data_IF_831217206512
#
_entry.id   IF_831217206512
#
_cell.length_a   1.000
_cell.length_b   1.000
_cell.length_c   1.000
_cell.angle_alpha   90.00
_cell.angle_beta   90.00
_cell.angle_gamma   90.00
#
_symmetry.space_group_name_H-M   'P 1'
#
loop_
_entity.id
_entity.type
_entity.pdbx_description
1 polymer ?
#
# COMPACT_ATOMS: atom_id res chain seq x y z
N UNK A 1 -33.39 -11.06 -26.12
CA UNK A 1 -33.03 -9.92 -24.90
C UNK A 1 -32.68 -8.77 -25.37
N UNK A 2 -33.26 -7.84 -25.33
CA UNK A 2 -32.88 -6.05 -25.55
C UNK A 2 -31.63 -5.68 -24.53
N UNK A 3 -30.87 -4.74 -24.19
CA UNK A 3 -30.15 -4.23 -23.54
C UNK A 3 -29.66 -2.94 -23.74
N UNK A 4 -29.36 -1.97 -22.83
CA UNK A 4 -29.01 -0.79 -23.37
C UNK A 4 -28.16 -0.17 -22.09
N UNK A 5 -27.35 0.48 -23.08
CA UNK A 5 -25.72 0.65 -22.32
C UNK A 5 -25.59 1.98 -23.29
N UNK A 6 -24.49 2.51 -22.64
CA UNK A 6 -23.68 3.84 -23.15
C UNK A 6 -22.78 3.59 -24.04
N UNK A 7 -22.96 4.46 -25.25
CA UNK A 7 -22.04 4.73 -26.72
C UNK A 7 -21.00 4.91 -26.34
N UNK A 8 -19.93 4.30 -26.79
CA UNK A 8 -18.77 4.78 -26.53
C UNK A 8 -18.78 4.98 -27.58
N UNK A 9 -18.59 4.47 -28.83
CA UNK A 9 -18.55 3.96 -30.48
C UNK A 9 -20.06 3.96 -31.07
N UNK A 10 -20.63 4.81 -31.62
CA UNK A 10 -21.79 4.39 -32.18
C UNK A 10 -21.35 3.44 -33.75
N UNK A 11 -22.56 2.81 -33.99
CA UNK A 11 -22.17 1.49 -35.27
C UNK A 11 -22.97 0.61 -35.42
N UNK A 12 -22.94 -0.58 -35.97
CA UNK A 12 -23.33 -1.70 -36.34
C UNK A 12 -22.71 -3.20 -36.27
N UNK A 13 -23.24 -3.73 -35.37
CA UNK A 13 -21.96 -4.76 -35.14
C UNK A 13 -22.77 -6.09 -35.27
N UNK A 14 -22.32 -7.16 -36.23
CA UNK A 14 -23.10 -8.40 -35.53
C UNK A 14 -22.24 -9.89 -35.48
N UNK A 15 -21.90 -10.68 -34.46
CA UNK A 15 -20.86 -11.70 -34.35
C UNK A 15 -21.09 -12.79 -33.49
N UNK A 16 -20.70 -13.85 -33.40
CA UNK A 16 -20.54 -14.48 -32.25
C UNK A 16 -19.72 -14.04 -30.96
N UNK A 17 -20.65 -13.96 -29.45
CA UNK A 17 -19.77 -13.08 -28.71
C UNK A 17 -18.68 -14.05 -28.10
N UNK A 18 -17.94 -13.13 -27.38
CA UNK A 18 -16.33 -14.12 -27.00
C UNK A 18 -16.33 -13.06 -25.75
N UNK A 19 -17.02 -14.36 -24.37
CA UNK A 19 -16.79 -13.61 -23.31
C UNK A 19 -15.07 -13.75 -22.76
N UNK A 20 -14.79 -12.97 -22.33
CA UNK A 20 -13.50 -12.85 -21.31
C UNK A 20 -13.92 -12.74 -19.91
N UNK A 21 -13.36 -14.02 -19.07
CA UNK A 21 -13.83 -13.86 -17.81
C UNK A 21 -12.49 -13.42 -16.77
N UNK A 22 -11.58 -12.73 -17.35
CA UNK A 22 -10.48 -12.24 -17.41
C UNK A 22 -10.18 -10.63 -17.98
N UNK A 23 -9.73 -9.81 -17.26
CA UNK A 23 -8.98 -8.27 -17.96
C UNK A 23 -7.74 -8.67 -19.25
N UNK A 24 -8.25 -8.18 -20.35
CA UNK A 24 -7.31 -8.01 -21.77
C UNK A 24 -6.62 -6.94 -21.66
N UNK A 25 -5.38 -7.26 -21.82
CA UNK A 25 -4.30 -6.15 -21.96
C UNK A 25 -4.37 -5.93 -23.63
N UNK A 26 -3.99 -4.94 -24.47
CA UNK A 26 -4.42 -4.71 -25.68
C UNK A 26 -2.99 -4.35 -26.33
N UNK A 27 -2.18 -4.36 -24.81
CA UNK A 27 -0.33 -3.86 -25.34
C UNK A 27 -0.46 -5.62 -24.56
N UNK A 28 0.24 -6.42 -25.67
CA UNK A 28 1.13 -7.49 -25.95
C UNK A 28 0.19 -8.69 -25.21
N UNK A 29 -1.18 -8.58 -24.99
CA UNK A 29 -1.83 -10.02 -25.13
C UNK A 29 -3.14 -10.49 -26.11
N UNK A 30 -2.69 -9.18 -27.25
CA UNK A 30 -3.16 -9.08 -28.29
C UNK A 30 -1.99 -9.83 -29.64
N UNK A 31 -2.62 -10.48 -30.80
CA UNK A 31 -1.13 -10.80 -31.26
C UNK A 31 -2.27 -9.61 -32.54
N UNK A 32 -1.55 -8.35 -33.15
CA UNK A 32 -2.37 -7.57 -34.04
C UNK A 32 -2.09 -7.77 -35.58
N UNK A 33 -1.82 -8.82 -35.52
CA UNK A 33 -1.69 -9.59 -36.96
C UNK A 33 -2.83 -10.93 -37.14
N UNK A 34 -2.87 -11.25 -36.18
CA UNK A 34 -3.92 -12.69 -36.18
C UNK A 34 -4.99 -12.66 -35.55
N UNK A 35 -4.98 -11.42 -34.67
CA UNK A 35 -6.38 -11.35 -33.73
C UNK A 35 -6.72 -11.92 -32.66
N UNK A 36 -5.50 -13.31 -32.44
CA UNK A 36 -5.02 -13.73 -31.52
C UNK A 36 -5.05 -13.18 -29.55
N UNK A 37 -5.37 -13.91 -28.66
CA UNK A 37 -5.28 -13.11 -27.46
C UNK A 37 -3.82 -14.03 -27.39
N UNK A 38 -2.81 -13.91 -26.76
CA UNK A 38 -1.30 -14.16 -26.58
C UNK A 38 -1.22 -13.55 -25.46
N UNK A 39 -1.69 -12.88 -24.22
CA UNK A 39 -1.73 -12.96 -22.87
C UNK A 39 -1.45 -13.54 -22.08
N UNK A 40 -0.08 -14.13 -21.50
CA UNK A 40 0.14 -15.60 -20.64
C UNK A 40 -0.73 -16.06 -19.69
N UNK A 41 -1.13 -16.91 -19.34
CA UNK A 41 -1.80 -16.99 -17.95
C UNK A 41 -3.53 -16.56 -18.45
N UNK A 42 -3.98 -15.98 -19.59
CA UNK A 42 -5.09 -15.73 -19.59
C UNK A 42 -6.36 -16.79 -19.81
N UNK A 43 -7.25 -17.01 -19.51
CA UNK A 43 -8.18 -18.36 -19.37
C UNK A 43 -8.87 -18.57 -20.70
N UNK A 44 -8.76 -17.62 -22.21
CA UNK A 44 -9.26 -17.62 -23.51
C UNK A 44 -7.81 -17.32 -24.07
N UNK A 45 -6.78 -17.85 -23.68
CA UNK A 45 -5.51 -17.68 -24.26
C UNK A 45 -5.37 -18.50 -25.37
N UNK A 46 -5.29 -18.10 -26.65
CA UNK A 46 -5.24 -18.51 -27.98
C UNK A 46 -6.68 -18.58 -28.98
N UNK A 47 -7.49 -18.12 -28.34
CA UNK A 47 -8.76 -18.03 -29.13
C UNK A 47 -8.48 -16.61 -30.20
N UNK A 48 -9.12 -16.66 -30.95
CA UNK A 48 -8.96 -15.33 -31.86
C UNK A 48 -10.46 -14.42 -31.53
N UNK A 49 -9.95 -13.15 -31.39
CA UNK A 49 -10.76 -11.91 -31.34
C UNK A 49 -11.86 -11.43 -32.67
N UNK A 50 -11.33 -11.52 -33.67
CA UNK A 50 -11.22 -11.48 -35.30
C UNK A 50 -13.04 -11.48 -35.69
N UNK A 51 -13.50 -10.26 -35.51
CA UNK A 51 -15.27 -10.26 -36.41
C UNK A 51 -15.67 -10.97 -35.28
N UNK A 52 -15.36 -11.08 -33.96
CA UNK A 52 -16.45 -11.85 -33.02
C UNK A 52 -17.03 -10.15 -32.30
N UNK A 53 -17.91 -10.48 -31.37
CA UNK A 53 -18.35 -9.50 -30.47
C UNK A 53 -17.65 -9.46 -29.00
N UNK A 54 -16.32 -8.90 -28.80
CA UNK A 54 -15.72 -9.25 -27.49
C UNK A 54 -16.90 -8.76 -26.35
N UNK A 55 -16.95 -9.65 -25.31
CA UNK A 55 -17.43 -8.98 -24.37
C UNK A 55 -16.69 -9.02 -23.33
N UNK A 56 -16.50 -7.97 -21.75
CA UNK A 56 -15.15 -8.43 -21.22
C UNK A 56 -15.74 -7.02 -19.88
N UNK A 57 -15.72 -7.41 -18.68
CA UNK A 57 -16.12 -6.49 -17.52
C UNK A 57 -15.32 -5.90 -17.54
N UNK A 58 -13.93 -5.84 -16.94
CA UNK A 58 -12.68 -4.97 -17.30
C UNK A 58 -11.88 -5.54 -18.14
N UNK A 59 -10.91 -3.97 -18.87
CA UNK A 59 -9.64 -4.07 -19.67
C UNK A 59 -8.74 -3.62 -18.59
N UNK A 60 -7.78 -3.76 -19.06
CA UNK A 60 -6.17 -3.71 -18.51
C UNK A 60 -5.80 -2.39 -19.87
N UNK A 61 -6.07 -1.26 -19.29
CA UNK A 61 -5.25 -0.15 -19.87
C UNK A 61 -3.97 -0.04 -20.06
N UNK A 62 -3.11 0.56 -21.57
CA UNK A 62 -2.00 0.91 -21.53
C UNK A 62 -2.15 1.56 -22.97
N UNK A 63 -1.61 2.97 -22.99
CA UNK A 63 -1.48 4.00 -24.04
C UNK A 63 -1.24 3.15 -25.37
N UNK A 64 -0.04 2.27 -25.24
CA UNK A 64 0.19 1.63 -26.72
C UNK A 64 -1.39 1.01 -27.04
N UNK A 65 -2.43 -0.13 -26.12
CA UNK A 65 -3.15 -0.81 -26.62
C UNK A 65 -3.81 -0.04 -27.32
N UNK A 66 -4.40 1.31 -27.21
CA UNK A 66 -5.17 2.20 -28.38
C UNK A 66 -3.90 2.06 -29.81
N UNK A 67 -3.44 1.81 -30.13
CA UNK A 67 -2.55 1.83 -31.40
C UNK A 67 -2.46 0.06 -32.00
N UNK A 68 -2.69 -0.88 -30.90
CA UNK A 68 -3.04 -2.53 -31.39
C UNK A 68 -4.30 -2.19 -31.73
N UNK A 69 -4.86 -1.55 -31.17
CA UNK A 69 -6.71 -1.63 -31.72
C UNK A 69 -6.67 -0.95 -33.06
N UNK A 70 -6.04 -0.22 -33.43
CA UNK A 70 -6.16 0.76 -34.57
C UNK A 70 -4.99 -0.45 -35.98
N UNK A 71 -3.78 -1.66 -35.08
CA UNK A 71 -3.29 -1.61 -36.00
C UNK A 71 -4.24 -3.33 -36.55
N UNK A 72 -4.83 -3.86 -35.66
CA UNK A 72 -5.90 -4.96 -35.64
C UNK A 72 -6.68 -4.50 -37.35
N UNK A 73 -7.67 -3.17 -36.90
CA UNK A 73 -8.34 -2.76 -37.65
C UNK A 73 -8.09 -2.62 -39.27
N UNK A 74 -6.57 -2.09 -39.25
CA UNK A 74 -5.92 -1.81 -40.52
C UNK A 74 -5.49 -3.23 -40.99
N UNK A 75 -4.91 -4.16 -40.05
CA UNK A 75 -5.06 -5.40 -40.22
C UNK A 75 -6.24 -6.81 -40.88
N UNK A 76 -7.32 -5.90 -40.33
CA UNK A 76 -9.02 -6.17 -40.59
C UNK A 76 -8.98 -7.81 -40.20
N UNK A 77 -8.33 -7.93 -38.41
CA UNK A 77 -8.03 -8.72 -37.27
C UNK A 77 -8.71 -8.48 -36.11
N UNK A 78 -9.86 -6.95 -36.11
CA UNK A 78 -10.20 -6.18 -35.18
C UNK A 78 -11.61 -7.13 -34.70
N UNK A 79 -12.28 -7.17 -33.51
CA UNK A 79 -13.94 -7.51 -32.82
C UNK A 79 -14.44 -6.42 -34.26
N UNK A 80 -15.07 -7.31 -34.58
CA UNK A 80 -16.95 -6.70 -35.28
C UNK A 80 -17.17 -5.63 -34.18
N UNK A 81 -17.44 -6.07 -32.88
CA UNK A 81 -17.85 -4.95 -31.89
C UNK A 81 -17.10 -5.30 -30.71
N UNK A 82 -17.60 -4.32 -29.29
CA UNK A 82 -17.01 -4.44 -27.85
C UNK A 82 -18.29 -3.80 -27.48
N UNK A 83 -18.13 -4.83 -26.18
CA UNK A 83 -19.46 -4.88 -24.91
C UNK A 83 -18.69 -4.63 -23.62
N UNK A 84 -18.55 -3.81 -22.79
CA UNK A 84 -18.01 -3.66 -21.55
C UNK A 84 -19.09 -3.04 -20.57
N UNK A 85 -19.15 -4.09 -19.30
CA UNK A 85 -18.81 -3.15 -18.00
C UNK A 85 -18.62 -1.93 -17.47
N UNK A 86 -17.22 -1.89 -17.39
CA UNK A 86 -16.41 -0.51 -17.39
C UNK A 86 -15.64 -0.24 -18.17
N UNK A 87 -15.75 0.33 -19.11
CA UNK A 87 -14.85 0.89 -19.91
C UNK A 87 -13.82 1.89 -19.45
N UNK A 88 -12.50 1.38 -19.83
CA UNK A 88 -11.23 2.73 -19.59
C UNK A 88 -11.19 3.26 -20.63
N UNK A 89 -10.40 4.29 -20.05
CA UNK A 89 -10.15 5.91 -21.53
C UNK A 89 -9.50 5.21 -22.47
N UNK A 90 -8.54 3.99 -22.35
CA UNK A 90 -7.16 3.50 -23.24
C UNK A 90 -8.43 2.75 -24.38
N UNK A 91 -8.91 2.37 -23.75
CA UNK A 91 -10.22 0.98 -24.74
C UNK A 91 -10.97 1.76 -25.56
N UNK A 92 -11.50 3.15 -24.90
CA UNK A 92 -12.20 4.03 -25.55
C UNK A 92 -11.85 4.95 -26.54
N UNK A 93 -10.57 5.65 -26.46
CA UNK A 93 -9.95 5.86 -27.35
C UNK A 93 -9.48 4.57 -28.55
N UNK A 94 -9.43 3.93 -28.38
CA UNK A 94 -8.37 2.50 -29.26
C UNK A 94 -10.12 2.34 -30.18
N UNK A 95 -11.22 2.16 -29.57
CA UNK A 95 -12.61 1.91 -30.46
C UNK A 95 -13.27 3.05 -31.02
N UNK A 96 -12.89 4.05 -30.75
CA UNK A 96 -13.39 5.48 -31.59
C UNK A 96 -12.45 5.86 -32.93
N UNK A 97 -11.38 5.64 -32.45
CA UNK A 97 -10.12 5.88 -33.75
C UNK A 97 -10.01 4.83 -34.21
N UNK A 98 -10.27 3.29 -34.22
CA UNK A 98 -10.51 2.19 -35.13
C UNK A 98 -11.74 2.33 -35.85
N UNK A 99 -12.65 2.92 -34.88
CA UNK A 99 -14.00 3.25 -35.59
C UNK A 99 -14.87 1.65 -35.46
N UNK A 100 -14.56 0.89 -33.88
CA UNK A 100 -15.40 -0.12 -33.37
C UNK A 100 -16.38 -0.32 -32.83
N UNK A 101 -17.59 -0.76 -33.23
CA UNK A 101 -18.98 -0.37 -32.39
C UNK A 101 -18.34 -0.53 -30.96
N UNK A 102 -19.18 0.67 -30.00
CA UNK A 102 -18.49 0.18 -28.56
C UNK A 102 -19.41 0.77 -27.83
N UNK A 103 -20.48 -0.08 -27.06
CA UNK A 103 -21.12 -0.11 -25.87
C UNK A 103 -20.93 -0.48 -24.44
N UNK A 104 -21.01 0.10 -23.25
CA UNK A 104 -20.73 0.33 -22.40
C UNK A 104 -21.58 0.18 -21.09
N UNK A 105 -20.91 -0.37 -19.29
CA UNK A 105 -21.96 -0.55 -19.11
C UNK A 105 -23.16 -1.50 -19.27
N UNK A 106 -22.61 -2.82 -19.67
CA UNK A 106 -23.16 -3.96 -19.53
C UNK A 106 -22.57 -4.90 -19.13
N UNK A 107 -23.05 -5.76 -17.97
CA UNK A 107 -22.47 -6.76 -17.28
C UNK A 107 -22.30 -8.15 -18.19
N UNK A 108 -21.42 -8.52 -18.61
CA UNK A 108 -21.09 -10.04 -18.99
C UNK A 108 -22.43 -11.10 -19.15
N UNK A 109 -22.58 -10.78 -17.53
CA UNK A 109 -23.51 -11.46 -16.82
C UNK A 109 -25.25 -11.66 -17.90
N UNK A 110 -25.77 -10.55 -18.18
CA UNK A 110 -26.35 -9.80 -18.60
C UNK A 110 -26.77 -9.88 -20.81
N UNK A 111 -25.57 -11.38 -20.83
CA UNK A 111 -25.74 -11.31 -22.65
C UNK A 111 -25.77 -13.24 -22.33
N UNK A 112 -26.48 -13.43 -23.03
CA UNK A 112 -26.45 -14.81 -23.47
C UNK A 112 -25.60 -15.12 -24.72
N UNK A 113 -25.31 -16.48 -25.27
CA UNK A 113 -24.27 -17.16 -25.82
C UNK A 113 -24.40 -16.72 -27.37
N UNK A 114 -25.47 -16.12 -27.84
CA UNK A 114 -26.40 -16.66 -28.73
C UNK A 114 -25.40 -15.40 -29.35
N UNK A 115 -26.04 -15.93 -31.15
CA UNK A 115 -25.45 -14.63 -31.55
C UNK A 115 -25.74 -13.11 -31.38
N UNK A 116 -24.98 -12.14 -31.23
CA UNK A 116 -25.27 -10.65 -30.56
C UNK A 116 -24.71 -9.52 -31.85
N UNK A 117 -26.31 -9.04 -31.84
CA UNK A 117 -26.11 -7.72 -32.21
C UNK A 117 -25.77 -6.32 -31.72
N UNK A 118 -25.17 -5.48 -31.95
CA UNK A 118 -25.14 -3.86 -31.15
C UNK A 118 -25.59 -3.26 -32.71
N UNK A 119 -26.94 -2.67 -32.00
CA UNK A 119 -27.68 -1.29 -33.15
C UNK A 119 -27.55 -0.41 -32.35
N UNK A 120 -26.65 0.70 -32.42
CA UNK A 120 -27.19 2.34 -31.58
C UNK A 120 -26.49 2.15 -30.09
N UNK A 121 -27.52 2.10 -29.63
CA UNK A 121 -27.42 2.02 -27.94
C UNK A 121 -27.90 1.14 -27.56
N UNK A 122 -28.49 -0.47 -28.58
CA UNK A 122 -29.26 -1.81 -27.85
C UNK A 122 -28.12 -2.78 -28.61
N UNK A 123 -28.06 -3.47 -27.67
CA UNK A 123 -27.08 -4.80 -27.68
C UNK A 123 -28.72 -5.91 -27.80
N UNK A 124 -28.51 -6.56 -29.04
CA UNK A 124 -29.49 -7.91 -28.82
C UNK A 124 -28.69 -9.02 -28.71
N UNK A 125 -29.33 -9.62 -27.79
CA UNK A 125 -28.52 -11.22 -27.22
C UNK A 125 -29.46 -11.92 -26.93
N UNK A 126 -29.40 -13.56 -26.76
CA UNK A 126 -30.10 -14.50 -26.23
C UNK A 126 -30.14 -14.49 -24.69
N UNK A 127 -31.05 -15.03 -24.03
CA UNK A 127 -31.14 -15.15 -22.62
C UNK A 127 -29.69 -15.59 -21.89
N UNK A 128 -29.33 -15.26 -20.44
CA UNK A 128 -28.34 -16.07 -19.73
C UNK A 128 -28.89 -16.66 -19.04
N UNK A 129 -28.29 -17.65 -18.45
CA UNK A 129 -28.52 -18.41 -17.45
C UNK A 129 -26.90 -18.08 -15.96
N UNK A 130 -27.52 -17.35 -14.95
CA UNK A 130 -26.44 -16.57 -13.89
C UNK A 130 -25.51 -17.51 -13.57
N UNK A 131 -24.41 -17.00 -12.99
CA UNK A 131 -23.44 -17.41 -12.11
C UNK A 131 -23.42 -16.07 -10.94
N UNK A 132 -22.91 -16.84 -10.10
CA UNK A 132 -23.21 -16.24 -8.83
C UNK A 132 -22.05 -14.76 -8.42
N UNK A 133 -22.14 -14.22 -7.93
CA UNK A 133 -20.88 -13.20 -7.45
C UNK A 133 -20.03 -13.25 -6.33
N UNK A 134 -18.71 -12.89 -7.04
CA UNK A 134 -17.50 -12.43 -5.86
C UNK A 134 -17.62 -12.21 -4.63
N UNK A 135 -16.97 -12.49 -3.43
CA UNK A 135 -17.44 -11.98 -2.28
C UNK A 135 -16.16 -10.54 -1.60
N UNK A 136 -16.81 -9.53 -1.98
CA UNK A 136 -16.33 -8.58 -0.68
C UNK A 136 -16.05 -8.57 0.46
N UNK A 137 -15.17 -8.37 0.84
CA UNK A 137 -14.76 -7.86 2.35
C UNK A 137 -15.65 -7.16 3.13
N UNK A 138 -16.10 -7.24 3.74
CA UNK A 138 -17.35 -6.11 4.77
C UNK A 138 -16.65 -5.03 4.91
N UNK A 139 -17.10 -4.02 4.24
CA UNK A 139 -16.78 -2.45 4.89
C UNK A 139 -17.03 -1.99 6.20
N UNK A 140 -15.39 -2.29 6.75
CA UNK A 140 -15.91 -1.32 8.00
C UNK A 140 -15.63 -0.15 7.84
N UNK A 141 -16.73 0.61 8.82
CA UNK A 141 -16.77 2.09 8.72
C UNK A 141 -16.18 3.14 9.51
N UNK A 142 -16.40 3.97 9.35
CA UNK A 142 -15.30 5.33 9.42
C UNK A 142 -14.92 5.26 11.17
N UNK A 143 -15.18 4.63 12.00
CA UNK A 143 -15.21 4.60 13.22
C UNK A 143 -14.73 3.62 14.11
N UNK A 144 -14.74 2.20 13.18
CA UNK A 144 -14.06 1.15 14.45
C UNK A 144 -12.59 1.58 14.68
N UNK A 145 -12.10 1.51 15.49
CA UNK A 145 -10.61 2.04 16.16
C UNK A 145 -9.67 1.10 15.78
N UNK A 146 -8.76 1.32 15.09
CA UNK A 146 -7.21 0.61 14.56
C UNK A 146 -6.07 0.65 15.20
N UNK A 147 -5.14 -0.14 14.77
CA UNK A 147 -3.50 0.20 15.08
C UNK A 147 -3.02 1.05 13.93
N UNK A 148 -2.14 1.51 14.45
CA UNK A 148 -0.53 2.21 14.30
C UNK A 148 0.53 1.19 13.99
N UNK A 149 1.50 0.15 13.48
CA UNK A 149 2.25 -0.51 13.94
C UNK A 149 3.43 0.26 12.79
N UNK A 150 4.55 0.22 13.78
CA UNK A 150 5.84 0.80 13.33
C UNK A 150 7.01 -0.75 13.42
N UNK A 151 7.31 -1.09 11.94
CA UNK A 151 8.59 -1.81 11.66
C UNK A 151 9.49 -1.07 11.70
N UNK A 152 10.24 -1.51 13.11
CA UNK A 152 11.84 -0.72 13.13
C UNK A 152 12.96 -1.20 12.12
N UNK A 153 13.41 -0.18 11.39
CA UNK A 153 14.73 -0.26 10.72
C UNK A 153 15.42 -0.93 10.54
N UNK A 154 15.99 -1.41 12.42
CA UNK A 154 16.69 -2.24 12.95
C UNK A 154 16.28 -3.64 12.45
N UNK A 155 15.19 -3.80 12.35
CA UNK A 155 14.15 -5.32 12.92
C UNK A 155 14.04 -5.87 11.52
N UNK A 156 13.09 -4.75 10.30
CA UNK A 156 13.59 -5.36 8.80
C UNK A 156 14.92 -5.23 7.74
N UNK A 157 16.30 -4.50 8.79
CA UNK A 157 17.47 -4.08 7.29
C UNK A 157 18.62 -4.79 8.52
N UNK A 158 19.23 -5.59 7.79
CA UNK A 158 20.93 -5.56 8.14
C UNK A 158 21.64 -4.60 8.78
N UNK A 159 21.67 -4.33 10.05
CA UNK A 159 22.35 -2.61 10.34
C UNK A 159 23.83 -2.82 10.72
N UNK A 160 24.55 -4.21 10.44
CA UNK A 160 25.46 -3.87 10.51
C UNK A 160 26.35 -3.84 8.84
N UNK A 161 25.56 -4.16 7.80
CA UNK A 161 25.77 -4.29 6.00
C UNK A 161 26.38 -3.01 5.79
N UNK A 162 27.31 -2.88 5.25
CA UNK A 162 28.13 -1.60 4.51
C UNK A 162 26.98 -1.10 3.49
N UNK A 163 26.68 -1.94 2.79
CA UNK A 163 25.91 -1.51 1.79
C UNK A 163 23.92 -2.03 2.43
N UNK A 164 22.96 -1.14 1.70
CA UNK A 164 21.94 -1.15 1.97
C UNK A 164 21.03 -2.77 2.02
N UNK A 165 20.89 -3.69 2.50
CA UNK A 165 20.66 -4.67 2.58
C UNK A 165 19.31 -4.87 3.57
N UNK A 166 18.15 -6.06 3.07
CA UNK A 166 16.94 -6.52 3.94
C UNK A 166 17.00 -7.69 4.70
N UNK A 167 16.93 -8.05 6.10
CA UNK A 167 16.53 -8.64 6.52
C UNK A 167 15.59 -9.99 5.84
N UNK A 168 15.44 -11.00 5.16
CA UNK A 168 14.35 -11.26 4.53
C UNK A 168 13.52 -11.92 5.38
N UNK A 169 14.11 -12.95 6.01
CA UNK A 169 13.34 -13.73 6.47
C UNK A 169 12.44 -13.08 8.22
N UNK A 170 12.92 -12.37 8.58
CA UNK A 170 12.11 -11.40 9.66
C UNK A 170 10.94 -10.86 8.73
N UNK A 171 11.58 -10.00 7.85
CA UNK A 171 10.28 -9.23 6.89
C UNK A 171 9.07 -10.06 6.08
N UNK A 172 9.57 -11.43 6.08
CA UNK A 172 8.27 -12.53 5.78
C UNK A 172 7.64 -12.69 6.88
N UNK A 173 8.45 -13.26 7.96
CA UNK A 173 7.77 -13.65 9.46
C UNK A 173 6.90 -12.53 9.38
N UNK A 174 6.99 -11.38 10.32
CA UNK A 174 6.11 -9.75 10.15
C UNK A 174 5.24 -10.07 9.65
N UNK A 175 5.16 -9.53 8.12
CA UNK A 175 4.25 -9.71 7.11
C UNK A 175 3.36 -11.11 7.20
N UNK A 176 3.54 -12.67 7.47
CA UNK A 176 2.94 -13.57 7.72
C UNK A 176 2.06 -13.42 9.16
N UNK A 177 2.35 -12.55 10.26
CA UNK A 177 1.83 -12.33 11.69
C UNK A 177 0.97 -10.89 11.18
N UNK A 178 1.46 -10.14 10.39
CA UNK A 178 0.72 -8.85 10.23
C UNK A 178 -0.70 -9.63 9.40
N UNK A 179 -0.56 -10.57 8.62
CA UNK A 179 -1.77 -10.91 7.51
C UNK A 179 -2.83 -11.77 8.47
N UNK A 180 -2.67 -11.93 9.79
CA UNK A 180 -3.78 -13.00 10.70
C UNK A 180 -4.53 -11.55 11.31
N UNK A 181 -3.84 -10.34 11.35
CA UNK A 181 -4.61 -9.43 12.22
C UNK A 181 -5.52 -8.80 11.70
N UNK A 182 -6.68 -8.87 12.19
CA UNK A 182 -8.29 -8.48 11.16
C UNK A 182 -8.99 -6.93 11.93
N UNK A 183 -8.18 -6.30 12.50
CA UNK A 183 -8.31 -4.96 12.58
C UNK A 183 -7.97 -4.35 12.28
N UNK A 184 -8.61 -3.02 11.65
CA UNK A 184 -7.91 -1.87 10.54
C UNK A 184 -6.39 -1.67 11.14
N UNK A 185 -5.63 -1.51 10.01
CA UNK A 185 -4.06 -1.07 10.67
C UNK A 185 -3.35 -0.11 9.43
N UNK A 186 -2.62 0.91 9.69
CA UNK A 186 -1.27 1.83 9.36
C UNK A 186 -0.30 1.11 9.49
N UNK A 187 0.99 1.02 8.34
CA UNK A 187 1.95 -0.08 8.75
C UNK A 187 2.78 1.66 8.01
N UNK A 188 3.71 1.69 9.52
CA UNK A 188 4.86 2.52 9.03
C UNK A 188 6.02 1.82 9.62
N UNK A 189 7.09 1.87 8.14
CA UNK A 189 8.76 1.34 8.36
C UNK A 189 9.68 2.63 9.12
N UNK A 190 10.66 2.01 9.31
CA UNK A 190 12.01 2.86 9.47
C UNK A 190 13.11 2.65 8.32
N UNK A 191 13.62 3.74 7.84
CA UNK A 191 14.48 3.03 6.88
C UNK A 191 15.96 2.44 7.15
N UNK A 192 16.67 2.33 8.48
CA UNK A 192 17.24 1.05 8.68
C UNK A 192 18.31 1.04 8.12
N UNK A 193 19.24 0.39 7.58
CA UNK A 193 20.36 0.39 6.56
C UNK A 193 20.63 1.36 4.99
N UNK A 194 19.23 1.53 4.65
CA UNK A 194 18.77 2.05 3.86
C UNK A 194 19.06 3.86 4.06
N UNK A 195 18.92 4.06 4.81
CA UNK A 195 18.61 5.47 5.18
C UNK A 195 19.72 5.97 6.66
N UNK A 196 20.37 5.48 7.30
CA UNK A 196 21.55 5.85 8.29
C UNK A 196 22.18 5.77 7.98
N UNK A 197 23.20 4.76 7.24
CA UNK A 197 24.11 4.08 6.35
C UNK A 197 24.98 5.49 5.97
N UNK A 198 23.83 5.15 4.28
CA UNK A 198 24.24 6.09 3.53
C UNK A 198 24.00 7.86 4.18
N UNK A 199 23.36 8.43 4.44
CA UNK A 199 23.03 9.92 5.48
C UNK A 199 24.59 9.89 5.98
N UNK A 200 24.74 8.81 6.64
CA UNK A 200 26.45 9.02 7.41
C UNK A 200 27.24 9.15 6.79
N UNK A 201 27.62 7.90 5.69
CA UNK A 201 28.56 8.24 4.90
C UNK A 201 28.19 8.78 3.63
N UNK A 202 27.65 9.75 3.45
CA UNK A 202 27.90 10.85 2.39
C UNK A 202 27.81 12.37 3.25
N UNK A 203 27.76 12.31 4.71
CA UNK A 203 28.01 13.42 5.58
C UNK A 203 26.58 14.92 5.47
N UNK A 204 25.50 14.02 5.06
CA UNK A 204 24.22 14.80 4.68
C UNK A 204 23.32 15.60 5.92
N UNK A 205 23.85 15.23 7.02
CA UNK A 205 23.04 15.46 8.37
C UNK A 205 23.83 17.02 8.43
N UNK A 206 22.62 17.44 9.05
CA UNK A 206 23.21 19.04 9.15
C UNK A 206 23.58 19.98 7.97
N UNK A 207 23.01 19.60 7.09
CA UNK A 207 23.56 20.36 5.44
C UNK A 207 22.69 20.39 4.57
N UNK A 208 22.45 21.51 4.03
CA UNK A 208 21.47 22.20 3.00
C UNK A 208 21.61 21.43 2.00
N UNK A 209 20.61 20.94 1.14
CA UNK A 209 20.92 20.61 -0.49
C UNK A 209 21.34 21.95 -1.32
N UNK A 210 22.29 21.42 -2.18
CA UNK A 210 23.58 22.21 -3.07
C UNK A 210 24.46 21.27 -3.86
N UNK A 211 24.72 21.47 -4.71
CA UNK A 211 25.85 20.88 -5.34
C UNK A 211 26.44 19.90 -4.58
N UNK A 212 26.64 20.21 -3.61
CA UNK A 212 27.53 18.89 -3.11
C UNK A 212 26.86 17.80 -2.26
N UNK A 213 25.58 18.28 -1.97
CA UNK A 213 24.47 17.30 -1.48
C UNK A 213 23.52 16.75 -1.99
N UNK A 214 22.98 17.45 -3.08
CA UNK A 214 21.72 16.97 -3.61
C UNK A 214 21.33 16.05 -4.16
N UNK A 215 22.50 15.04 -4.55
CA UNK A 215 23.18 13.82 -4.83
C UNK A 215 22.77 12.84 -4.01
N UNK A 216 23.93 13.17 -3.05
CA UNK A 216 23.00 12.21 -1.80
C UNK A 216 22.02 12.16 -1.33
N UNK A 217 21.21 13.33 -1.15
CA UNK A 217 19.79 13.42 -1.19
C UNK A 217 19.13 12.38 -2.11
N UNK A 218 19.18 12.83 -3.18
CA UNK A 218 18.23 12.08 -3.80
C UNK A 218 18.56 10.57 -3.96
N UNK A 219 19.67 10.48 -4.01
CA UNK A 219 20.18 8.62 -3.35
C UNK A 219 19.79 8.23 -2.52
N UNK A 220 19.45 9.11 -1.58
CA UNK A 220 19.26 8.41 -0.05
C UNK A 220 17.39 7.83 -0.37
N UNK A 221 16.37 8.79 -0.80
CA UNK A 221 15.05 8.87 -1.35
C UNK A 221 15.16 7.64 -1.94
N UNK A 222 16.02 7.65 -3.30
CA UNK A 222 15.71 6.56 -3.94
C UNK A 222 15.91 5.18 -3.44
N UNK A 223 16.64 5.35 -1.84
CA UNK A 223 16.93 3.63 -1.43
C UNK A 223 15.53 3.67 -0.61
N UNK A 224 15.00 4.45 -0.05
CA UNK A 224 13.99 4.75 0.73
C UNK A 224 12.70 4.27 0.19
N UNK A 225 12.63 4.22 -1.80
CA UNK A 225 11.39 4.14 -2.26
C UNK A 225 11.62 2.45 -2.11
N UNK A 226 13.28 2.04 -2.59
CA UNK A 226 13.02 0.61 -2.42
C UNK A 226 13.26 -0.34 -1.38
N UNK A 227 13.25 0.18 -0.38
CA UNK A 227 12.72 -0.30 0.91
C UNK A 227 11.40 -0.45 1.08
N UNK A 228 10.22 0.33 0.58
CA UNK A 228 9.48 0.64 0.69
C UNK A 228 8.77 -0.39 -0.28
N UNK A 229 9.36 -0.81 -1.27
CA UNK A 229 9.06 -1.65 -2.85
C UNK A 229 9.12 -2.81 -1.58
N UNK A 230 9.89 -3.14 -1.60
CA UNK A 230 10.35 -4.57 -0.85
C UNK A 230 9.16 -5.03 0.32
N UNK A 231 8.98 -3.65 1.33
CA UNK A 231 8.22 -4.04 2.00
C UNK A 231 6.66 -4.13 1.84
N UNK A 232 6.22 -3.64 1.00
CA UNK A 232 5.42 -3.59 0.27
C UNK A 232 4.97 -4.75 -0.88
N UNK A 233 5.78 -5.83 -0.98
CA UNK A 233 6.14 -6.76 -1.97
C UNK A 233 5.66 -7.78 -0.60
N UNK A 234 6.59 -8.15 0.18
CA UNK A 234 6.29 -9.20 1.20
C UNK A 234 5.14 -8.98 2.36
N UNK A 235 4.65 -8.14 2.24
CA UNK A 235 2.99 -7.71 3.29
C UNK A 235 1.87 -8.19 1.86
N UNK A 236 2.01 -7.68 0.35
CA UNK A 236 1.36 -8.57 -0.99
C UNK A 236 1.16 -9.99 -0.34
N UNK A 237 2.54 -10.35 -0.76
CA UNK A 237 2.79 -11.74 -0.80
C UNK A 237 2.04 -12.69 0.66
N UNK A 238 1.80 -11.98 1.62
CA UNK A 238 1.37 -12.65 2.71
C UNK A 238 -0.08 -12.74 2.96
N UNK A 239 -0.41 -12.21 1.57
CA UNK A 239 -1.82 -11.31 1.29
C UNK A 239 -2.70 -9.92 2.32
N UNK A 240 -1.86 -9.09 2.14
CA UNK A 240 -2.40 -7.52 2.80
C UNK A 240 -2.47 -7.02 1.45
N UNK A 241 -3.28 -6.13 1.27
CA UNK A 241 -3.30 -4.91 0.63
C UNK A 241 -2.48 -4.15 0.70
N UNK A 242 -1.40 -4.03 0.83
CA UNK A 242 -0.62 -2.52 1.01
C UNK A 242 -0.86 -1.22 -0.19
N UNK A 243 -0.71 -0.34 0.50
CA UNK A 243 -1.03 0.97 -0.27
C UNK A 243 0.08 2.33 0.19
N UNK A 244 1.34 1.75 -0.55
CA UNK A 244 2.18 2.83 -0.37
C UNK A 244 1.58 4.69 -0.56
N UNK A 245 1.91 5.29 0.40
CA UNK A 245 1.69 6.72 0.49
C UNK A 245 2.98 7.57 1.13
N UNK A 246 3.40 8.58 0.01
CA UNK A 246 4.09 9.42 0.43
C UNK A 246 4.01 10.18 1.82
N UNK A 247 4.94 9.66 2.53
CA UNK A 247 4.69 10.26 4.10
C UNK A 247 5.09 11.44 4.33
N UNK A 248 5.06 12.37 3.36
CA UNK A 248 5.42 13.73 3.38
C UNK A 248 3.88 14.63 3.51
N UNK A 249 3.28 14.08 3.09
CA UNK A 249 1.91 14.66 2.26
C UNK A 249 1.02 14.21 3.42
N UNK A 250 1.34 13.29 4.45
CA UNK A 250 0.73 12.72 5.83
C UNK A 250 1.29 13.49 6.72
N UNK A 251 2.64 13.62 7.07
CA UNK A 251 3.72 14.20 8.27
C UNK A 251 4.61 14.93 8.15
N UNK A 252 4.79 15.72 7.25
CA UNK A 252 5.77 16.79 6.64
C UNK A 252 5.26 17.85 7.00
N UNK A 253 6.37 18.82 6.50
CA UNK A 253 6.03 20.33 7.09
C UNK A 253 5.08 20.81 6.63
N UNK A 254 4.98 20.68 5.24
CA UNK A 254 4.13 21.08 4.19
C UNK A 254 2.65 20.33 4.17
N UNK A 255 2.72 18.88 4.77
CA UNK A 255 1.31 18.09 5.12
C UNK A 255 0.28 19.21 5.25
N UNK A 256 -1.00 19.12 4.74
CA UNK A 256 -2.34 19.13 5.12
C UNK A 256 -3.08 17.82 5.98
N UNK A 257 -3.16 18.06 7.17
CA UNK A 257 -3.64 17.51 7.98
C UNK A 257 -5.38 17.03 7.73
N UNK A 258 -5.79 17.91 7.18
CA UNK A 258 -7.08 17.33 6.61
C UNK A 258 -7.37 16.23 5.23
N UNK A 259 -6.20 17.03 4.44
CA UNK A 259 -5.76 16.27 3.13
C UNK A 259 -5.36 14.93 3.40
N UNK A 260 -4.08 14.81 4.52
CA UNK A 260 -3.37 13.69 5.21
C UNK A 260 -4.95 12.75 5.52
N UNK A 261 -5.45 13.15 6.61
CA UNK A 261 -6.69 12.41 7.15
C UNK A 261 -7.74 11.91 6.22
N UNK A 262 -7.99 12.59 4.97
CA UNK A 262 -9.17 12.01 4.47
C UNK A 262 -7.85 11.02 3.55
N UNK A 263 -6.72 10.77 3.27
CA UNK A 263 -5.96 9.71 2.14
C UNK A 263 -6.26 8.47 2.91
N UNK A 264 -5.78 8.74 4.14
CA UNK A 264 -5.73 7.64 5.15
C UNK A 264 -7.33 7.26 5.25
N UNK A 265 -8.16 8.12 5.54
CA UNK A 265 -9.64 7.13 5.59
C UNK A 265 -10.14 6.70 4.62
N UNK A 266 -9.81 6.99 3.44
CA UNK A 266 -10.19 6.24 1.66
C UNK A 266 -9.13 5.00 1.98
N UNK A 267 -8.08 5.00 2.18
CA UNK A 267 -7.66 4.09 1.80
C UNK A 267 -8.05 2.91 2.78
N UNK A 268 -8.23 3.36 4.02
CA UNK A 268 -8.76 2.25 4.68
C UNK A 268 -10.22 1.82 4.32
N UNK A 269 -10.82 2.54 3.89
CA UNK A 269 -12.35 2.38 3.83
C UNK A 269 -12.60 1.87 2.47
N UNK A 270 -11.32 1.44 2.04
CA UNK A 270 -11.50 0.55 0.69
C UNK A 270 -10.67 -1.08 0.91
N UNK A 271 -9.84 -1.13 1.78
CA UNK A 271 -10.11 -2.51 2.60
C UNK A 271 -8.08 -2.75 2.16
N UNK A 272 -7.72 -1.32 1.77
CA UNK A 272 -6.74 -0.94 1.85
C UNK A 272 -5.81 -1.00 2.99
N UNK A 273 -4.18 -1.18 3.31
CA UNK A 273 -3.45 -1.34 3.87
C UNK A 273 -2.77 0.26 3.39
N UNK A 274 -2.87 0.99 4.57
CA UNK A 274 -1.71 2.47 4.52
C UNK A 274 -0.82 2.25 4.88
N UNK A 275 0.92 2.21 3.99
CA UNK A 275 2.12 1.84 3.96
C UNK A 275 2.85 3.18 4.06
N UNK A 276 3.39 3.83 4.66
CA UNK A 276 4.23 4.43 5.12
C UNK A 276 5.56 4.95 5.20
N UNK A 277 6.38 5.86 5.48
CA UNK A 277 8.12 5.14 5.58
C UNK A 277 9.21 6.60 6.17
N UNK A 278 10.18 6.44 6.65
CA UNK A 278 10.60 7.56 7.23
C UNK A 278 11.35 8.11 5.59
N UNK A 279 11.82 9.12 5.71
CA UNK A 279 12.75 10.00 3.91
C UNK A 279 13.28 10.96 4.66
N UNK A 280 13.88 11.31 3.43
CA UNK A 280 14.24 12.56 3.54
C UNK A 280 13.13 13.57 3.34
N UNK A 281 12.72 14.93 4.03
CA UNK A 281 12.13 16.22 3.73
C UNK A 281 12.51 17.66 3.56
N UNK A 282 12.05 18.39 2.78
CA UNK A 282 12.10 20.02 2.54
C UNK A 282 11.48 20.37 3.66
N UNK A 283 12.48 20.83 4.46
CA UNK A 283 12.07 21.73 5.87
C UNK A 283 11.40 23.25 4.70
N UNK A 284 10.53 23.92 6.06
CA UNK A 284 10.56 25.48 5.69
C UNK A 284 11.41 26.58 5.35
N UNK A 285 12.75 26.19 5.93
CA UNK A 285 13.91 27.26 6.08
C UNK A 285 14.96 26.71 4.90
N UNK A 286 14.24 25.62 3.80
CA UNK A 286 15.16 25.30 2.88
C UNK A 286 16.10 24.31 3.30
N UNK A 287 16.44 23.68 4.05
CA UNK A 287 17.10 22.89 4.83
C UNK A 287 16.60 21.30 3.94
N UNK A 288 16.66 20.24 4.39
CA UNK A 288 16.59 18.88 4.35
C UNK A 288 16.99 18.49 5.78
N UNK A 289 15.53 17.65 6.15
CA UNK A 289 15.87 17.04 7.40
C UNK A 289 14.97 15.48 7.43
N UNK A 290 15.17 14.78 8.37
CA UNK A 290 14.67 13.39 8.16
C UNK A 290 13.19 13.62 8.88
N UNK A 291 12.17 13.23 7.97
CA UNK A 291 11.08 12.72 8.46
C UNK A 291 11.10 11.30 9.07
N UNK A 292 11.01 11.30 10.30
CA UNK A 292 11.38 10.35 11.01
C UNK A 292 9.95 9.00 11.24
N UNK A 293 9.92 7.64 11.44
CA UNK A 293 8.61 6.99 11.26
C UNK A 293 7.90 6.88 12.55
N UNK A 294 9.06 7.58 13.84
CA UNK A 294 7.94 7.78 15.07
C UNK A 294 7.59 8.85 14.30
N UNK A 295 7.85 10.23 14.24
CA UNK A 295 6.84 11.26 13.51
C UNK A 295 5.61 11.14 12.83
N UNK A 296 5.78 10.13 11.77
CA UNK A 296 4.92 9.67 11.09
C UNK A 296 3.36 8.69 11.79
N UNK A 297 4.22 8.27 13.13
CA UNK A 297 3.09 7.13 13.90
C UNK A 297 2.18 8.32 14.39
N UNK A 298 3.22 8.82 15.05
CA UNK A 298 2.18 10.35 15.95
C UNK A 298 1.82 10.92 14.91
N UNK A 299 1.42 11.38 13.82
CA UNK A 299 0.66 12.31 13.02
C UNK A 299 -0.28 11.30 12.58
N UNK A 300 -0.28 10.22 11.98
CA UNK A 300 -1.29 8.80 11.83
C UNK A 300 -2.07 8.97 13.05
N UNK A 301 -1.59 8.59 14.31
CA UNK A 301 -2.74 8.45 15.57
C UNK A 301 -3.71 9.61 15.60
N UNK A 302 -2.70 11.13 14.97
CA UNK A 302 -3.51 12.42 15.58
C UNK A 302 -4.55 12.75 14.73
N UNK A 303 -4.46 12.01 13.33
CA UNK A 303 -5.15 12.19 12.24
C UNK A 303 -6.32 11.30 12.01
N UNK A 304 -6.06 9.84 12.78
CA UNK A 304 -7.22 8.81 12.94
C UNK A 304 -8.15 8.91 14.20
N UNK A 305 -7.32 9.26 15.28
CA UNK A 305 -7.91 9.63 16.51
C UNK A 305 -7.84 7.88 17.25
N UNK A 306 -7.19 7.31 16.38
CA UNK A 306 -6.42 5.66 17.20
C UNK A 306 -5.94 5.84 18.45
N UNK A 307 -6.08 4.95 19.33
CA UNK A 307 -5.77 4.84 20.61
C UNK A 307 -4.17 3.79 20.92
N UNK A 308 -3.67 3.16 19.96
CA UNK A 308 -3.02 2.08 19.90
C UNK A 308 -2.20 2.28 19.36
N UNK A 309 -0.68 2.82 19.52
CA UNK A 309 0.20 2.19 18.60
C UNK A 309 1.60 1.01 19.08
N UNK A 310 1.73 0.32 17.93
CA UNK A 310 2.98 -0.93 18.43
C UNK A 310 4.33 -0.05 17.76
N UNK A 311 5.46 -0.45 18.44
CA UNK A 311 6.38 -0.23 17.78
C UNK A 311 7.35 -1.70 17.61
N UNK A 312 7.33 -2.26 16.99
CA UNK A 312 7.91 -3.47 16.72
C UNK A 312 9.54 -3.29 16.40
N UNK A 313 10.25 -3.66 17.37
CA UNK A 313 12.14 -3.22 17.38
C UNK A 313 12.79 -4.59 17.37
N UNK A 314 13.57 -4.69 17.43
CA UNK A 314 14.82 -5.37 17.44
C UNK A 314 15.28 -5.53 18.81
N UNK A 315 14.40 -5.20 19.67
CA UNK A 315 14.85 -5.55 21.02
C UNK A 315 13.24 -6.12 21.85
N UNK A 316 13.79 -6.58 23.08
CA UNK A 316 12.24 -6.62 24.08
C UNK A 316 11.58 -5.54 24.35
N UNK A 317 12.53 -4.75 24.69
CA UNK A 317 11.17 -3.16 25.17
C UNK A 317 12.55 -2.18 25.25
N UNK A 318 12.26 -1.38 26.36
CA UNK A 318 12.95 -0.29 26.73
C UNK A 318 13.59 -0.75 28.39
N UNK A 319 14.58 -0.33 28.08
CA UNK A 319 16.06 -0.91 28.78
C UNK A 319 16.66 0.54 29.96
N UNK A 320 16.72 0.21 31.27
CA UNK A 320 17.03 1.37 32.09
C UNK A 320 18.56 1.37 31.50
N UNK A 321 18.93 0.74 31.32
CA UNK A 321 20.58 0.95 30.25
C UNK A 321 20.13 1.18 28.78
N UNK A 322 21.02 1.50 28.24
CA UNK A 322 20.64 1.42 26.75
C UNK A 322 21.90 0.59 26.09
N UNK A 323 22.81 -0.15 26.64
CA UNK A 323 23.60 -0.55 26.56
C UNK A 323 23.71 -2.38 26.92
N UNK A 324 23.16 -2.18 28.02
CA UNK A 324 22.74 -3.53 28.89
C UNK A 324 21.54 -3.64 28.82
N UNK A 325 21.42 -4.99 28.17
CA UNK A 325 19.90 -5.89 27.71
C UNK A 325 19.54 -7.02 28.42
N UNK A 326 20.79 -8.14 29.46
CA UNK A 326 20.92 -8.61 30.38
C UNK A 326 19.71 -8.93 31.14
N UNK A 327 18.63 -7.26 31.44
CA UNK A 327 17.71 -7.33 32.41
C UNK A 327 16.40 -8.02 32.13
N UNK A 328 15.22 -7.69 32.65
CA UNK A 328 13.89 -7.14 31.78
C UNK A 328 13.97 -5.90 31.19
N UNK A 329 13.17 -5.82 30.40
CA UNK A 329 12.29 -4.27 29.46
C UNK A 329 11.96 -3.73 31.08
N UNK A 330 11.56 -2.40 30.94
CA UNK A 330 10.53 -1.44 32.02
C UNK A 330 9.67 -1.67 31.40
N UNK A 331 8.27 -2.13 32.45
CA UNK A 331 7.27 -2.99 31.88
C UNK A 331 6.16 -1.83 31.53
N UNK A 332 6.04 -0.37 32.30
CA UNK A 332 5.64 0.54 32.07
C UNK A 332 6.07 1.53 32.52
N UNK A 333 5.68 2.96 30.86
CA UNK A 333 6.79 4.13 31.53
C UNK A 333 5.10 5.03 31.77
N UNK A 334 5.11 6.16 32.55
CA UNK A 334 4.13 6.57 32.98
C UNK A 334 4.32 8.49 32.55
N UNK A 335 3.52 9.00 31.51
CA UNK A 335 3.76 10.17 30.72
C UNK A 335 3.81 11.26 31.95
N UNK A 336 2.80 11.41 33.22
CA UNK A 336 2.58 12.21 33.96
C UNK A 336 4.25 11.99 34.70
N UNK A 337 5.06 11.19 34.82
CA UNK A 337 6.25 11.14 35.95
C UNK A 337 7.54 11.15 34.65
N UNK A 338 8.55 11.82 35.79
CA UNK A 338 9.93 11.91 34.46
C UNK A 338 9.99 11.19 34.58
N UNK A 339 10.56 10.74 32.53
CA UNK A 339 11.25 9.90 31.57
C UNK A 339 12.27 8.95 32.41
N UNK A 340 12.19 7.68 32.80
CA UNK A 340 13.60 7.45 32.65
C UNK A 340 14.78 7.72 32.27
N UNK A 341 15.83 7.87 33.40
CA UNK A 341 17.14 8.45 32.79
C UNK A 341 17.38 7.40 32.09
N UNK A 342 17.70 7.68 30.63
CA UNK A 342 18.21 7.10 29.95
C UNK A 342 19.75 7.63 29.32
N UNK A 343 20.85 6.90 29.74
CA UNK A 343 22.19 7.41 29.26
C UNK A 343 22.38 7.37 28.04
N UNK A 344 22.90 8.45 27.17
CA UNK A 344 23.49 8.42 25.98
C UNK A 344 24.69 7.04 25.92
N UNK A 345 24.20 5.91 24.88
CA UNK A 345 24.88 4.94 24.45
C UNK A 345 25.92 5.46 24.14
N UNK A 346 27.39 5.20 23.86
CA UNK A 346 27.88 5.21 23.13
C UNK A 346 28.27 4.54 22.22
N UNK A 347 27.06 3.94 21.30
CA UNK A 347 26.97 3.56 19.96
C UNK A 347 26.73 4.28 18.94
N UNK A 348 27.57 3.78 17.67
CA UNK A 348 27.23 4.97 16.56
C UNK A 348 26.55 6.18 16.86
N UNK A 349 26.42 7.12 16.11
CA UNK A 349 25.29 8.29 16.20
C UNK A 349 24.30 7.51 15.53
N UNK A 350 22.93 7.93 16.04
CA UNK A 350 21.54 7.51 15.22
C UNK A 350 21.70 8.68 14.96
N UNK A 351 21.10 8.80 13.86
CA UNK A 351 20.61 10.07 13.39
C UNK A 351 19.05 10.42 13.20
N UNK A 352 18.39 9.58 13.45
CA UNK A 352 17.24 10.13 14.10
C UNK A 352 16.94 9.69 15.55
N UNK A 353 17.85 10.44 16.39
CA UNK A 353 18.18 10.51 18.12
C UNK A 353 17.65 9.10 18.72
N UNK A 354 18.13 7.90 18.38
CA UNK A 354 17.74 6.45 19.15
C UNK A 354 16.34 6.42 19.65
N UNK A 355 16.32 5.64 21.24
CA UNK A 355 15.49 5.56 22.62
C UNK A 355 14.71 6.72 22.34
N UNK A 356 15.59 7.56 23.21
CA UNK A 356 15.36 9.00 23.42
C UNK A 356 13.97 9.95 22.58
N UNK A 357 14.83 9.96 20.84
CA UNK A 357 14.06 10.17 19.90
C UNK A 357 12.95 9.40 19.88
N UNK A 358 12.26 8.36 20.48
CA UNK A 358 11.28 7.66 20.51
C UNK A 358 10.67 7.76 21.55
N UNK A 359 11.02 8.33 22.46
CA UNK A 359 10.14 8.28 23.77
C UNK A 359 9.53 9.39 24.00
N UNK A 360 10.26 10.73 23.54
CA UNK A 360 9.58 11.95 23.70
C UNK A 360 8.68 12.30 22.92
N UNK A 361 7.91 11.93 21.62
CA UNK A 361 6.38 11.90 20.69
C UNK A 361 5.85 11.34 21.75
N UNK A 362 6.41 9.95 21.95
CA UNK A 362 5.32 8.54 22.53
C UNK A 362 4.41 9.44 23.90
N UNK A 363 5.77 9.84 24.99
CA UNK A 363 5.20 10.66 26.11
C UNK A 363 3.87 11.65 25.91
N UNK A 364 3.86 12.49 24.58
CA UNK A 364 3.47 13.38 24.58
C UNK A 364 2.07 12.30 23.87
N UNK A 365 2.03 11.63 23.11
CA UNK A 365 1.03 11.01 22.76
C UNK A 365 -0.45 10.67 24.16
N UNK A 366 0.53 9.63 24.98
CA UNK A 366 -0.23 9.30 25.92
C UNK A 366 -0.49 10.48 26.98
N UNK A 367 0.16 11.50 27.41
CA UNK A 367 -0.69 12.75 27.18
C UNK A 367 -2.06 13.13 27.06
N UNK A 368 -2.52 12.27 25.28
CA UNK A 368 -3.60 12.20 24.50
C UNK A 368 -4.52 11.52 24.99
N UNK A 369 -3.83 10.06 25.40
CA UNK A 369 -4.81 8.98 26.09
C UNK A 369 -4.50 8.12 24.65
N UNK A 370 -3.32 8.26 24.23
CA UNK A 370 -2.84 6.90 22.89
C UNK A 370 -1.59 6.55 23.90
N UNK A 371 -2.23 4.67 24.06
CA UNK A 371 -0.96 3.94 24.60
C UNK A 371 -0.43 3.15 23.41
N UNK A 372 0.76 3.36 23.99
CA UNK A 372 2.11 3.11 22.64
C UNK A 372 2.74 1.49 23.69
N UNK A 373 3.40 0.93 22.78
CA UNK A 373 3.75 -0.14 22.77
C UNK A 373 5.13 0.00 22.20
N UNK A 374 6.49 -0.63 22.94
CA UNK A 374 7.57 -1.11 22.55
C UNK A 374 8.03 -2.33 22.60
N UNK A 375 7.97 -3.71 21.53
CA UNK A 375 8.46 -4.95 22.09
C UNK A 375 9.40 -5.11 20.83
N UNK A 376 9.74 -6.54 20.97
CA UNK A 376 10.30 -7.37 19.45
C UNK A 376 9.31 -7.89 18.77
N UNK A 377 9.70 -7.68 17.67
CA UNK A 377 9.14 -7.77 16.33
C UNK A 377 9.28 -9.56 16.50
N UNK A 378 10.14 -9.97 16.80
CA UNK A 378 10.25 -11.82 16.77
C UNK A 378 9.94 -12.32 17.94
N UNK A 379 8.87 -11.96 18.27
CA UNK A 379 8.07 -12.03 19.75
C UNK A 379 7.23 -13.15 19.34
N UNK A 380 6.46 -14.16 19.54
CA UNK A 380 5.51 -14.90 18.84
C UNK A 380 4.10 -14.42 19.17
N UNK A 381 3.19 -14.03 18.29
CA UNK A 381 2.04 -13.54 18.47
C UNK A 381 1.43 -12.17 19.33
N UNK A 382 2.44 -11.62 19.16
CA UNK A 382 3.03 -9.90 20.00
C UNK A 382 1.41 -8.82 19.67
N UNK A 383 1.31 -8.98 18.52
CA UNK A 383 -0.07 -7.98 18.40
C UNK A 383 -0.98 -8.39 18.74
N UNK A 384 -1.44 -10.15 18.46
CA UNK A 384 -2.75 -10.21 19.18
C UNK A 384 -2.39 -10.44 20.43
N UNK A 385 -1.73 -10.36 21.28
CA UNK A 385 -1.25 -10.42 22.42
C UNK A 385 -1.59 -8.54 23.10
N UNK A 386 -0.92 -7.73 22.71
CA UNK A 386 -0.94 -6.69 22.62
C UNK A 386 -2.75 -6.20 22.97
N UNK A 387 -3.12 -6.80 21.90
CA UNK A 387 -4.78 -5.98 21.29
C UNK A 387 -5.58 -7.30 22.56
N UNK A 388 -5.04 -8.11 23.00
CA UNK A 388 -6.06 -9.14 24.07
C UNK A 388 -5.72 -8.68 25.55
N UNK A 389 -4.69 -7.11 25.61
CA UNK A 389 -4.12 -6.62 26.90
C UNK A 389 -3.39 -6.96 27.72
N UNK A 390 -2.63 -8.11 27.09
CA UNK A 390 -1.45 -8.86 27.85
C UNK A 390 -0.19 -7.87 27.62
N UNK A 391 0.68 -7.46 29.18
CA UNK A 391 1.93 -6.58 29.38
C UNK A 391 2.65 -7.55 28.11
N UNK A 392 3.23 -7.12 27.49
CA UNK A 392 4.21 -7.30 26.76
C UNK A 392 4.96 -6.22 26.11
N UNK A 393 6.36 -6.73 26.66
CA UNK A 393 7.79 -5.28 26.41
C UNK A 393 7.88 -4.48 27.16
N UNK A 394 7.60 -2.90 27.04
CA UNK A 394 7.29 -1.75 27.21
C UNK A 394 5.91 -0.93 27.18
N UNK A 395 4.79 -0.42 27.91
CA UNK A 395 3.72 0.24 27.64
C UNK A 395 4.50 1.54 27.95
N UNK A 396 3.72 2.84 26.97
CA UNK A 396 3.65 3.83 27.45
C UNK A 396 2.23 4.36 27.15
N UNK A 397 1.84 4.97 28.64
CA UNK A 397 0.25 4.92 28.71
C UNK A 397 0.26 6.62 30.05
N UNK A 398 -0.85 6.94 30.30
CA UNK A 398 -1.14 7.45 31.36
C UNK A 398 -2.43 6.71 32.28
N UNK A 399 -2.39 5.59 31.66
CA UNK A 399 -3.47 4.58 32.92
C UNK A 399 -3.03 4.06 33.79
N UNK A 400 -3.15 3.81 35.13
CA UNK A 400 -2.19 3.25 35.90
C UNK A 400 -2.83 1.52 36.07
N UNK A 401 -1.77 0.83 35.54
CA UNK A 401 -2.33 -0.42 35.90
C UNK A 401 -2.20 -0.69 37.27
N UNK A 402 -3.60 -1.58 38.14
CA UNK A 402 -3.12 -1.33 39.60
C UNK A 402 -2.50 -2.63 39.53
N UNK A 403 -1.25 -2.42 40.33
CA UNK A 403 -0.19 -3.29 41.20
C UNK A 403 -1.22 -4.01 42.42
N UNK A 404 -1.53 -5.37 42.32
CA UNK A 404 -1.97 -5.75 43.50
C UNK A 404 -0.59 -6.05 44.19
N UNK A 405 -0.38 -5.04 45.75
CA UNK A 405 0.36 -5.29 46.60
C UNK A 405 0.72 -7.17 46.13
N UNK A 406 1.68 -7.70 46.39
CA UNK A 406 2.15 -8.87 46.94
C UNK A 406 2.68 -8.76 47.84
#
# INVERSE_FOLDING_TARGET
>A
MIVQGTVIFHGNARGMPLFLTAPLSFYGGVDPHTGHIIQHGHPQHGQCIAGRILVLDASTGSTVGTWTILRMRKNRVAPAGIITHHCDPVLAAGSIIAKIPHIDGIPSSALGTSMTSIAGAEVISGASETAAPFHERENRTQDSGGIILKLGGSLITEKESLTPKIHERRLHNLAAALSQTTVPMVIVHGAGSFGHGPVQRMGLLNRTPGPDTSRGWSEVMSLQYALNNEVAHALRVAGLAPWPLQSELIAGPWASPLWGRQMLMETLTHGLVPLLYGSPELAPDGTFDILSGDTIVAACARLLGWKTIIHLTDVRGVYASPVDFTGDPIPFIYADEPPPNLTPGSSKPDVTGGMSGKLSPLLALALCGVTSHIVSGEEPDVIHRILSGEQVGTTITVTRHWRGKS
#
